data_IF_061038190609
#
_entry.id   IF_061038190609
#
_cell.length_a   1.000
_cell.length_b   1.000
_cell.length_c   1.000
_cell.angle_alpha   90.00
_cell.angle_beta   90.00
_cell.angle_gamma   90.00
#
_symmetry.space_group_name_H-M   'P 1'
#
loop_
_entity.id
_entity.type
_entity.pdbx_description
1 polymer ?
#
# COMPACT_ATOMS: atom_id res chain seq x y z
N UNK A 1 -17.99 26.23 -25.91
CA UNK A 1 -18.85 26.58 -24.52
C UNK A 1 -19.10 25.19 -24.70
N UNK A 2 -19.09 24.79 -22.70
CA UNK A 2 -19.66 23.71 -22.24
C UNK A 2 -20.37 23.06 -22.20
N UNK A 3 -21.55 21.99 -22.49
CA UNK A 3 -22.53 21.75 -22.35
C UNK A 3 -22.64 21.14 -20.93
N UNK A 4 -24.06 20.95 -20.37
CA UNK A 4 -24.24 20.70 -19.10
C UNK A 4 -24.30 19.14 -19.06
N UNK A 5 -23.70 18.35 -19.76
CA UNK A 5 -23.62 17.05 -19.91
C UNK A 5 -21.96 17.28 -19.77
N UNK A 6 -21.42 17.73 -20.52
CA UNK A 6 -19.97 18.11 -20.43
C UNK A 6 -19.20 18.69 -18.99
N UNK A 7 -19.79 19.00 -18.07
CA UNK A 7 -19.88 19.31 -16.75
C UNK A 7 -20.20 18.63 -15.91
N UNK A 8 -20.83 17.70 -15.94
CA UNK A 8 -21.61 16.25 -15.63
C UNK A 8 -20.56 15.28 -15.35
N UNK A 9 -19.68 15.00 -16.88
CA UNK A 9 -18.80 14.82 -16.68
C UNK A 9 -17.78 15.25 -16.09
N UNK A 10 -16.79 16.17 -16.31
CA UNK A 10 -15.82 16.39 -15.57
C UNK A 10 -16.11 16.49 -14.33
N UNK A 11 -17.44 16.63 -13.74
CA UNK A 11 -17.51 16.43 -12.02
C UNK A 11 -17.01 14.86 -11.69
N UNK A 12 -17.87 13.85 -12.45
CA UNK A 12 -17.91 12.76 -12.20
C UNK A 12 -16.29 12.13 -12.41
N UNK A 13 -15.70 13.14 -14.02
CA UNK A 13 -13.56 12.61 -13.76
C UNK A 13 -13.22 13.15 -12.73
N UNK A 14 -13.68 14.65 -11.86
CA UNK A 14 -12.95 14.78 -10.84
C UNK A 14 -12.86 13.51 -9.70
N UNK A 15 -14.33 13.43 -9.62
CA UNK A 15 -14.40 12.20 -8.11
C UNK A 15 -13.34 11.33 -8.90
N UNK A 16 -13.42 10.45 -9.89
CA UNK A 16 -12.74 9.71 -10.61
C UNK A 16 -11.63 9.86 -10.24
N UNK A 17 -11.23 10.88 -10.54
CA UNK A 17 -9.74 11.61 -10.88
C UNK A 17 -9.13 11.33 -9.55
N UNK A 18 -9.46 11.47 -8.65
CA UNK A 18 -8.69 11.28 -7.57
C UNK A 18 -8.70 10.12 -6.72
N UNK A 19 -9.13 9.01 -7.01
CA UNK A 19 -9.18 7.49 -6.56
C UNK A 19 -8.14 7.16 -7.52
N UNK A 20 -8.12 7.52 -9.10
CA UNK A 20 -7.62 7.25 -10.00
C UNK A 20 -5.98 7.72 -9.76
N UNK A 21 -5.75 9.20 -9.13
CA UNK A 21 -4.29 9.25 -8.75
C UNK A 21 -3.87 8.75 -7.75
N UNK A 22 -4.74 8.35 -6.90
CA UNK A 22 -4.24 7.65 -5.49
C UNK A 22 -3.71 6.22 -6.49
N UNK A 23 -4.45 5.90 -6.75
CA UNK A 23 -3.77 4.69 -7.81
C UNK A 23 -2.18 4.59 -8.35
N UNK A 24 -2.55 5.68 -9.25
CA UNK A 24 -1.12 5.70 -9.81
C UNK A 24 0.04 5.97 -8.75
N UNK A 25 -0.35 6.79 -8.09
CA UNK A 25 0.86 7.10 -6.78
C UNK A 25 1.30 5.84 -6.20
N UNK A 26 0.50 5.09 -6.05
CA UNK A 26 0.54 4.01 -5.32
C UNK A 26 1.24 3.19 -6.42
N UNK A 27 1.28 2.82 -7.66
CA UNK A 27 2.04 2.53 -8.81
C UNK A 27 3.39 2.46 -8.98
N UNK A 28 3.33 4.36 -8.60
CA UNK A 28 4.46 4.78 -9.45
C UNK A 28 5.29 4.38 -8.01
N UNK A 29 4.87 4.36 -6.34
CA UNK A 29 5.64 4.32 -5.66
C UNK A 29 6.21 3.01 -5.33
N UNK A 30 5.64 1.99 -5.81
CA UNK A 30 5.89 0.49 -6.03
C UNK A 30 6.94 0.32 -6.79
N UNK A 31 6.82 1.24 -8.04
CA UNK A 31 8.02 1.04 -8.98
C UNK A 31 9.45 1.77 -8.54
N UNK A 32 8.76 2.73 -7.57
CA UNK A 32 10.38 3.46 -7.12
C UNK A 32 10.62 2.75 -5.96
N UNK A 33 9.51 1.80 -5.27
CA UNK A 33 10.42 0.97 -4.37
C UNK A 33 10.98 -0.38 -5.04
N UNK A 34 10.62 -0.66 -5.72
CA UNK A 34 11.45 -1.86 -6.46
C UNK A 34 12.81 -1.71 -7.11
N UNK A 35 13.04 0.08 -6.61
CA UNK A 35 14.60 0.61 -7.48
C UNK A 35 15.33 0.79 -6.48
N UNK A 36 14.89 0.29 -5.24
CA UNK A 36 15.91 0.85 -3.91
C UNK A 36 15.56 2.41 -3.61
N UNK A 37 14.27 3.33 -4.29
CA UNK A 37 14.03 4.60 -4.00
C UNK A 37 12.55 5.10 -3.23
N UNK A 38 13.19 4.50 -1.52
CA UNK A 38 12.37 4.50 -0.78
C UNK A 38 11.92 5.76 -0.37
N UNK A 39 12.70 6.83 -0.37
CA UNK A 39 12.10 7.94 0.05
C UNK A 39 11.04 8.84 -1.28
N UNK A 40 11.84 8.56 -2.18
CA UNK A 40 10.99 9.04 -3.58
C UNK A 40 9.68 8.10 -3.10
N UNK A 41 9.40 7.41 -3.13
CA UNK A 41 8.33 6.53 -3.05
C UNK A 41 7.49 7.40 -2.20
N UNK A 42 7.89 7.23 -0.83
CA UNK A 42 6.98 7.65 0.58
C UNK A 42 6.60 9.37 0.05
N UNK A 43 7.38 10.17 -0.98
CA UNK A 43 7.41 11.61 -1.24
C UNK A 43 6.30 11.51 -2.67
N UNK A 44 6.10 10.50 -3.09
CA UNK A 44 5.17 10.29 -3.90
C UNK A 44 3.82 9.74 -3.23
N UNK A 45 3.38 9.43 -2.19
CA UNK A 45 2.57 9.11 -1.39
C UNK A 45 2.55 10.28 -0.60
N UNK A 46 2.89 11.75 -0.56
CA UNK A 46 2.86 12.57 0.78
C UNK A 46 1.31 13.06 0.84
N UNK A 47 0.56 13.16 -0.06
CA UNK A 47 -0.61 13.82 0.23
C UNK A 47 -1.77 12.79 0.83
N UNK A 48 -0.80 11.27 0.45
CA UNK A 48 -2.06 10.48 1.18
C UNK A 48 -1.61 9.53 2.10
N UNK A 49 -0.11 9.91 2.49
CA UNK A 49 0.43 9.28 3.85
C UNK A 49 1.42 9.81 4.08
N UNK A 50 1.42 10.17 5.65
CA UNK A 50 2.85 11.47 6.21
C UNK A 50 3.68 10.31 6.32
N UNK A 51 3.86 9.28 6.59
CA UNK A 51 4.87 8.49 6.70
C UNK A 51 5.02 7.41 7.82
N UNK A 52 6.29 6.61 8.32
CA UNK A 52 6.47 5.51 9.17
C UNK A 52 5.42 5.36 10.55
N UNK A 53 4.65 4.77 10.89
CA UNK A 53 3.80 4.57 11.75
C UNK A 53 2.42 5.76 11.61
N UNK A 54 2.45 6.28 10.48
CA UNK A 54 0.84 6.68 10.48
C UNK A 54 -0.24 5.98 9.73
N UNK A 55 -0.88 5.89 9.75
CA UNK A 55 -2.26 5.87 9.06
C UNK A 55 -2.40 6.46 7.71
N UNK A 56 -2.44 5.46 6.72
CA UNK A 56 -2.60 6.74 5.13
C UNK A 56 -4.23 6.86 5.27
N UNK A 57 -4.85 7.84 4.69
CA UNK A 57 -6.27 8.84 4.42
C UNK A 57 -6.62 7.67 3.36
N UNK A 58 -7.62 7.30 4.02
CA UNK A 58 -8.39 6.25 3.12
C UNK A 58 -9.89 6.55 2.81
N UNK A 59 -10.42 7.88 2.64
CA UNK A 59 -11.45 8.92 2.50
C UNK A 59 -11.29 8.92 1.27
N UNK A 60 -12.60 8.40 0.45
CA UNK A 60 -12.70 8.90 -0.57
C UNK A 60 -12.13 8.32 -1.74
N UNK A 61 -11.45 6.85 -1.34
CA UNK A 61 -10.86 5.94 -2.09
C UNK A 61 -11.86 4.51 -1.90
N UNK A 62 -12.03 3.99 -3.44
CA UNK A 62 -12.06 2.83 -3.35
C UNK A 62 -11.79 1.96 -2.60
N UNK A 63 -12.34 0.60 -2.33
CA UNK A 63 -11.79 -0.21 -1.36
C UNK A 63 -10.75 -0.98 -2.18
N UNK A 64 -10.23 -0.81 -3.34
CA UNK A 64 -9.60 -1.88 -3.66
C UNK A 64 -8.22 -0.74 -3.84
N UNK A 65 -8.42 0.74 -4.05
CA UNK A 65 -7.18 1.99 -3.69
C UNK A 65 -6.93 1.86 -2.59
N UNK A 66 -7.46 2.09 -1.70
CA UNK A 66 -8.10 1.95 -0.24
C UNK A 66 -6.40 0.73 0.27
N UNK A 67 -6.76 -0.43 -0.69
CA UNK A 67 -5.99 -1.88 0.01
C UNK A 67 -4.60 -1.30 -0.77
N UNK A 68 -4.76 -0.83 -1.67
CA UNK A 68 -2.97 -0.80 -2.19
C UNK A 68 -2.83 0.03 -1.01
N UNK A 69 -3.35 1.41 -1.40
CA UNK A 69 -2.57 2.36 -0.21
C UNK A 69 -1.47 1.55 1.26
N UNK A 70 -3.03 1.19 1.82
CA UNK A 70 -2.36 0.06 3.36
C UNK A 70 -0.75 -0.43 2.61
N UNK A 71 -1.24 -1.55 1.73
CA UNK A 71 0.11 -2.50 1.57
C UNK A 71 1.43 -1.48 1.28
N UNK A 72 0.93 -0.10 0.26
CA UNK A 72 2.77 0.65 -0.02
C UNK A 72 3.09 1.33 1.47
N UNK A 73 1.88 1.95 1.97
CA UNK A 73 2.41 2.43 3.70
C UNK A 73 2.91 1.11 4.50
N UNK A 74 2.14 0.45 4.46
CA UNK A 74 3.04 -0.26 5.40
C UNK A 74 4.29 -1.15 4.92
N UNK A 75 4.66 -1.77 3.71
CA UNK A 75 5.71 -1.91 2.83
C UNK A 75 6.68 -0.95 2.84
N UNK A 76 6.67 0.41 3.02
CA UNK A 76 7.49 1.41 3.00
C UNK A 76 8.01 1.49 4.33
N UNK A 77 6.52 1.25 4.83
CA UNK A 77 7.12 1.75 6.39
C UNK A 77 8.19 0.47 7.60
N UNK A 78 7.80 -0.69 6.56
CA UNK A 78 9.25 -1.65 6.80
C UNK A 78 10.27 -1.39 6.27
N UNK A 79 10.61 -1.00 4.96
CA UNK A 79 12.03 -0.25 4.51
C UNK A 79 12.52 0.80 4.87
N UNK A 80 11.54 1.54 5.29
CA UNK A 80 12.51 2.81 5.70
C UNK A 80 12.82 2.78 7.15
N UNK A 81 11.42 2.32 8.07
CA UNK A 81 12.33 2.09 9.13
C UNK A 81 13.27 1.13 9.40
N UNK A 82 13.69 0.49 8.55
CA UNK A 82 15.12 -0.58 8.74
C UNK A 82 15.88 0.37 8.55
N UNK A 83 15.90 0.99 7.13
CA UNK A 83 17.39 1.66 6.94
C UNK A 83 17.62 3.43 7.71
N UNK A 84 16.77 3.37 8.23
CA UNK A 84 16.78 4.58 9.39
C UNK A 84 16.04 4.42 11.00
N UNK A 85 16.47 3.02 11.17
CA UNK A 85 16.45 2.27 12.52
C UNK A 85 15.35 2.51 13.34
N UNK A 86 14.40 2.72 12.80
CA UNK A 86 13.27 3.40 13.15
C UNK A 86 12.35 2.27 14.38
N UNK A 87 12.69 2.76 15.72
CA UNK A 87 11.85 1.32 16.67
C UNK A 87 10.08 1.13 15.84
N UNK A 88 10.06 0.26 16.38
CA UNK A 88 8.31 -0.17 16.01
C UNK A 88 7.91 -0.06 14.77
N UNK A 89 8.84 0.48 13.77
CA UNK A 89 8.25 0.47 12.40
C UNK A 89 7.77 -1.32 11.88
N UNK A 90 8.51 -1.73 12.08
CA UNK A 90 8.05 -3.00 11.28
C UNK A 90 6.57 -3.77 12.08
N UNK A 91 6.42 -3.05 13.12
CA UNK A 91 5.00 -3.41 13.97
C UNK A 91 3.97 -2.64 13.21
N UNK A 92 4.44 -1.81 12.84
CA UNK A 92 3.06 -0.79 12.38
C UNK A 92 3.19 -1.26 10.53
N UNK A 93 4.40 -1.33 10.24
CA UNK A 93 4.00 -2.18 8.67
C UNK A 93 3.14 -3.17 8.87
N UNK A 94 3.63 -4.14 9.90
CA UNK A 94 2.48 -5.82 9.86
C UNK A 94 1.41 -5.31 9.93
N UNK A 95 0.78 -4.32 10.72
CA UNK A 95 -0.82 -4.09 10.95
C UNK A 95 -1.24 -3.59 9.53
N UNK A 96 -0.55 -2.30 9.16
CA UNK A 96 -1.43 -2.14 7.96
C UNK A 96 -1.11 -3.21 6.83
N UNK A 97 -0.13 -3.98 6.90
CA UNK A 97 -0.09 -4.77 5.45
C UNK A 97 -1.13 -5.74 5.63
N UNK A 98 -1.38 -6.39 7.03
CA UNK A 98 -2.73 -7.54 7.58
C UNK A 98 -3.54 -7.05 7.20
N UNK A 99 -3.92 -5.87 7.65
CA UNK A 99 -5.57 -4.96 6.94
C UNK A 99 -5.88 -4.90 5.78
N UNK A 100 -4.46 -4.54 4.66
CA UNK A 100 -4.32 -4.69 3.37
C UNK A 100 -4.71 -6.32 2.84
N UNK A 101 -4.39 -7.31 3.33
CA UNK A 101 -4.61 -8.60 3.33
C UNK A 101 -5.96 -8.86 3.05
N UNK A 102 -6.50 -8.50 4.54
CA UNK A 102 -7.87 -8.88 4.95
C UNK A 102 -8.55 -7.72 3.53
N UNK A 103 -8.52 -6.66 3.76
CA UNK A 103 -9.42 -6.05 2.12
C UNK A 103 -9.12 -6.89 1.00
N UNK A 104 -7.87 -7.34 0.38
CA UNK A 104 -8.11 -8.11 -0.41
C UNK A 104 -8.72 -9.13 -0.78
N UNK A 105 -8.91 -9.98 0.27
CA UNK A 105 -9.51 -11.18 0.55
C UNK A 105 -10.54 -10.75 0.54
N UNK A 106 -11.47 -9.97 1.06
CA UNK A 106 -12.56 -9.65 0.79
C UNK A 106 -13.14 -9.23 -0.92
N UNK A 107 -12.46 -8.18 -1.41
CA UNK A 107 -12.31 -8.29 -2.23
C UNK A 107 -12.30 -9.07 -3.80
N UNK A 108 -12.12 -10.40 -3.11
CA UNK A 108 -11.48 -11.41 -3.84
C UNK A 108 -10.60 -11.31 -4.85
N UNK A 109 -9.36 -10.58 -4.60
CA UNK A 109 -8.49 -10.10 -5.16
C UNK A 109 -7.05 -10.95 -4.55
N UNK A 110 -7.13 -12.45 -5.13
CA UNK A 110 -6.15 -13.10 -4.28
C UNK A 110 -4.82 -12.80 -5.03
N UNK A 111 -4.55 -12.44 -6.02
CA UNK A 111 -2.95 -12.46 -6.66
C UNK A 111 -2.51 -10.98 -5.71
N UNK A 112 -3.41 -10.39 -5.51
CA UNK A 112 -3.08 -8.92 -4.57
C UNK A 112 -2.49 -9.46 -3.12
N UNK A 113 -3.89 -10.30 -2.66
CA UNK A 113 -3.54 -10.77 -1.52
C UNK A 113 -2.59 -11.53 -0.93
N UNK A 114 -2.01 -12.28 -1.94
CA UNK A 114 -0.53 -13.30 -2.24
C UNK A 114 0.25 -12.23 -2.41
N UNK A 115 0.58 -11.40 -3.06
CA UNK A 115 1.63 -9.99 -3.51
C UNK A 115 1.58 -9.31 -1.49
N UNK A 116 0.80 -9.05 -0.80
CA UNK A 116 0.47 -8.63 0.64
C UNK A 116 0.73 -9.63 1.07
N UNK A 117 0.63 -11.11 1.25
CA UNK A 117 0.97 -11.81 2.20
C UNK A 117 3.02 -12.31 2.21
N UNK A 118 3.63 -11.68 0.82
CA UNK A 118 5.06 -11.98 0.72
C UNK A 118 5.33 -10.89 1.32
N UNK A 119 4.79 -9.56 1.55
CA UNK A 119 5.72 -8.26 1.92
C UNK A 119 5.58 -8.50 3.69
N UNK A 120 4.16 -9.20 3.93
CA UNK A 120 4.37 -9.57 5.34
C UNK A 120 5.49 -10.63 5.69
N UNK A 121 5.86 -11.20 5.10
CA UNK A 121 7.17 -12.40 5.43
C UNK A 121 8.07 -11.59 5.32
N UNK A 122 8.30 -10.48 4.39
CA UNK A 122 9.00 -9.69 4.56
C UNK A 122 9.81 -9.01 5.51
N UNK A 123 8.47 -8.46 6.42
CA UNK A 123 8.92 -7.67 7.67
C UNK A 123 8.92 -8.75 8.78
N UNK A 124 8.77 -9.78 8.92
CA UNK A 124 9.15 -10.91 9.97
C UNK A 124 10.65 -11.25 9.23
N UNK A 125 11.08 -11.54 8.24
CA UNK A 125 12.61 -11.63 7.64
C UNK A 125 12.97 -10.32 8.22
N UNK A 126 12.65 -8.89 8.32
CA UNK A 126 13.68 -7.79 8.82
C UNK A 126 13.39 -8.28 10.38
N UNK A 127 12.81 -8.94 11.13
CA UNK A 127 12.59 -8.87 12.46
C UNK A 127 13.60 -10.18 12.72
N UNK A 128 14.30 -10.92 12.01
CA UNK A 128 14.87 -12.33 12.41
C UNK A 128 14.40 -13.28 12.84
N UNK A 129 12.85 -12.66 12.57
CA UNK A 129 11.38 -14.29 12.71
C UNK A 129 11.31 -15.23 11.89
N UNK A 130 12.13 -15.61 11.20
CA UNK A 130 12.80 -16.38 9.92
C UNK A 130 11.54 -17.55 9.71
N UNK A 131 11.02 -18.17 10.68
CA UNK A 131 9.97 -19.07 10.84
C UNK A 131 8.57 -18.19 10.42
N UNK A 132 8.51 -17.61 10.84
CA UNK A 132 7.18 -16.79 10.88
C UNK A 132 7.14 -16.08 9.38
N UNK A 133 8.23 -16.15 9.19
CA UNK A 133 8.40 -15.48 7.12
C UNK A 133 8.35 -16.55 6.40
N UNK A 134 8.61 -17.49 6.85
CA UNK A 134 8.25 -18.73 5.94
C UNK A 134 7.14 -19.15 5.73
N UNK A 135 6.09 -19.29 7.00
CA UNK A 135 5.07 -19.45 6.89
C UNK A 135 4.18 -18.52 5.87
N UNK A 136 4.71 -17.52 5.73
CA UNK A 136 3.77 -16.22 5.25
C UNK A 136 3.82 -16.53 3.51
N UNK A 137 4.79 -16.34 3.03
CA UNK A 137 5.49 -16.75 1.89
C UNK A 137 5.04 -18.22 1.09
N UNK A 138 4.84 -19.27 2.58
CA UNK A 138 4.08 -20.49 1.66
C UNK A 138 2.67 -20.05 1.74
N UNK A 139 1.87 -19.29 2.76
CA UNK A 139 0.65 -18.95 2.27
C UNK A 139 0.40 -18.16 1.30
N UNK A 140 1.26 -17.46 0.70
CA UNK A 140 1.35 -16.79 -0.83
C UNK A 140 1.54 -17.53 -1.84
N UNK A 141 2.54 -18.55 -1.63
CA UNK A 141 2.27 -19.41 -2.90
C UNK A 141 1.06 -20.46 -3.09
N UNK A 142 -0.01 -20.36 -2.19
CA UNK A 142 -0.89 -21.22 -2.16
C UNK A 142 -2.34 -20.40 -2.86
N UNK A 143 -1.71 -19.19 -2.89
CA UNK A 143 -3.13 -17.96 -3.60
C UNK A 143 -3.11 -17.95 -4.65
#
# INVERSE_FOLDING_TARGET
MKTAETLLSQLGEQTSSYDERARLSCRIAEDLEHRGQYEAARDELAELWQGIGQRPKLEGLTDLTAAELLLRAGSLSGLLGTTQQVEGAQEAAKDLISESITSFQSLGELARAAAAQSELGCCYWREGAYDNARIHYADALKK
#
